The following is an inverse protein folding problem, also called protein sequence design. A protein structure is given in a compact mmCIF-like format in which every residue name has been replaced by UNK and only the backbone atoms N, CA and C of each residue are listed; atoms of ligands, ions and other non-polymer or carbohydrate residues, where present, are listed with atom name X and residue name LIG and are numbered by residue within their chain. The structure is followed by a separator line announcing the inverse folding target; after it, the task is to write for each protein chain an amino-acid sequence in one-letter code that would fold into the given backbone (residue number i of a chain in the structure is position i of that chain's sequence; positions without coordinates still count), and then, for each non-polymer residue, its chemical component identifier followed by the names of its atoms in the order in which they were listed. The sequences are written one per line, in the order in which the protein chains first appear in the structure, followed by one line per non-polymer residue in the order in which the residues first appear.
data_IF_100676548871
#
_entry.id   IF_100676548871
#
_cell.length_a   1.000
_cell.length_b   1.000
_cell.length_c   1.000
_cell.angle_alpha   90.00
_cell.angle_beta   90.00
_cell.angle_gamma   90.00
#
_symmetry.space_group_name_H-M   'P 1'
#
loop_
_entity.id
_entity.type
_entity.pdbx_description
1 polymer ?
#
# COMPACT_ATOMS: atom_id res chain seq x y z
N UNK A 1 -2.35 0.59 -1.69
CA UNK A 1 -3.47 1.13 -1.48
C UNK A 1 -4.60 0.03 -0.90
N UNK A 2 -5.02 -0.94 -1.89
CA UNK A 2 -6.01 -1.62 -1.09
C UNK A 2 -6.30 -2.15 0.12
N UNK A 3 -5.39 -2.71 0.86
CA UNK A 3 -5.17 -2.74 2.30
C UNK A 3 -5.59 -2.08 2.66
N UNK A 4 -5.28 -0.83 3.29
CA UNK A 4 -5.51 0.10 3.90
C UNK A 4 -7.12 0.66 3.58
N UNK A 5 -7.32 0.99 2.36
CA UNK A 5 -8.42 1.19 2.04
C UNK A 5 -9.74 0.24 2.75
N UNK A 6 -9.36 -1.22 2.31
CA UNK A 6 -10.52 -2.31 3.13
C UNK A 6 -10.31 -2.21 4.72
N UNK A 7 -9.27 -2.05 5.25
CA UNK A 7 -8.95 -1.72 6.96
C UNK A 7 -10.00 -0.67 7.19
N UNK A 8 -9.69 0.34 6.43
CA UNK A 8 -10.63 1.81 6.52
C UNK A 8 -12.14 1.57 6.81
N UNK A 9 -12.42 0.58 5.65
CA UNK A 9 -13.90 0.04 5.31
C UNK A 9 -14.07 -0.74 6.59
N UNK A 10 -13.55 -1.17 6.97
CA UNK A 10 -13.91 -2.10 8.14
C UNK A 10 -14.00 -1.35 9.45
N UNK A 11 -13.24 -0.36 9.97
CA UNK A 11 -13.33 0.30 10.78
C UNK A 11 -14.77 1.53 10.40
N UNK A 12 -15.19 2.17 9.35
CA UNK A 12 -16.10 3.04 8.81
C UNK A 12 -17.36 1.88 9.68
N UNK A 13 -17.63 1.17 9.06
CA UNK A 13 -18.32 0.28 9.40
C UNK A 13 -18.71 0.01 11.07
N UNK A 14 -18.05 -0.22 11.73
CA UNK A 14 -17.16 -0.28 13.08
C UNK A 14 -18.02 0.62 13.63
N UNK A 15 -17.94 1.77 13.68
CA UNK A 15 -18.64 3.22 13.40
C UNK A 15 -20.01 3.45 13.97
N UNK A 16 -20.31 3.92 14.62
CA UNK A 16 -21.96 4.64 15.02
C UNK A 16 -22.09 5.69 13.84
N UNK A 17 -20.95 6.73 14.37
CA UNK A 17 -20.69 7.85 13.66
C UNK A 17 -19.24 8.19 13.23
N UNK A 18 -18.91 8.91 12.55
CA UNK A 18 -17.83 9.37 11.98
C UNK A 18 -17.37 11.49 12.32
N UNK A 19 -16.69 11.62 12.59
CA UNK A 19 -16.51 13.10 13.27
C UNK A 19 -15.85 14.15 11.77
N UNK A 20 -16.31 14.67 11.18
CA UNK A 20 -16.06 16.06 9.62
C UNK A 20 -14.90 16.41 10.39
N UNK A 21 -13.72 15.90 10.46
CA UNK A 21 -12.82 17.24 10.73
C UNK A 21 -12.64 18.37 9.98
N UNK A 22 -13.73 19.24 9.40
CA UNK A 22 -13.55 20.15 8.92
C UNK A 22 -14.36 21.25 9.84
N UNK A 23 -15.80 20.58 10.28
CA UNK A 23 -16.71 21.20 11.17
C UNK A 23 -16.89 20.67 11.91
N UNK A 24 -16.17 19.73 12.93
CA UNK A 24 -16.05 19.08 14.10
C UNK A 24 -17.59 18.64 14.27
N UNK A 25 -18.47 18.06 13.09
CA UNK A 25 -19.71 17.63 13.79
C UNK A 25 -19.91 16.15 13.43
N UNK A 26 -20.94 15.39 13.77
CA UNK A 26 -20.84 13.72 13.71
C UNK A 26 -22.13 14.06 12.32
N UNK A 27 -21.14 12.90 11.84
CA UNK A 27 -21.46 12.20 10.29
C UNK A 27 -22.13 11.28 10.75
N UNK A 28 -23.40 10.85 10.39
CA UNK A 28 -23.85 9.98 10.24
C UNK A 28 -24.79 9.09 8.82
N UNK A 29 -24.47 7.85 8.70
CA UNK A 29 -24.92 7.08 7.52
C UNK A 29 -26.12 5.89 7.89
N UNK A 30 -26.46 5.63 7.24
CA UNK A 30 -26.95 4.47 7.29
C UNK A 30 -26.44 3.41 6.64
N UNK A 31 -24.98 3.26 6.20
CA UNK A 31 -23.92 2.04 6.45
C UNK A 31 -23.27 1.86 7.43
N UNK A 32 -22.58 3.29 8.40
CA UNK A 32 -22.44 2.93 9.58
C UNK A 32 -23.30 2.65 10.47
N UNK A 33 -22.69 2.20 11.85
CA UNK A 33 -23.48 1.10 13.09
C UNK A 33 -22.66 -0.02 13.45
N UNK A 34 -23.19 -0.62 14.75
CA UNK A 34 -22.58 -1.83 14.96
C UNK A 34 -23.15 -2.71 14.23
N UNK A 35 -24.52 -2.78 13.47
CA UNK A 35 -25.19 -4.01 12.51
C UNK A 35 -24.26 -4.58 11.71
N UNK A 36 -23.35 -3.41 11.34
CA UNK A 36 -22.47 -3.87 10.04
C UNK A 36 -20.84 -4.34 10.38
N UNK A 37 -20.81 -4.50 11.91
CA UNK A 37 -19.41 -5.26 12.23
C UNK A 37 -19.08 -6.30 11.53
N UNK A 38 -20.27 -7.73 11.20
CA UNK A 38 -20.27 -8.86 10.69
C UNK A 38 -20.28 -8.90 8.91
N UNK A 39 -20.51 -7.60 8.83
CA UNK A 39 -20.34 -7.90 7.10
C UNK A 39 -18.65 -8.23 6.28
N UNK A 40 -17.90 -7.87 7.27
CA UNK A 40 -16.45 -7.96 7.08
C UNK A 40 -16.08 -9.02 8.25
N UNK A 41 -15.80 -10.54 7.55
CA UNK A 41 -15.47 -11.58 7.99
C UNK A 41 -13.88 -11.77 8.09
N UNK A 42 -13.34 -11.70 6.81
CA UNK A 42 -11.67 -11.83 6.90
C UNK A 42 -11.63 -10.48 5.59
N UNK A 43 -9.87 -10.02 5.96
CA UNK A 43 -9.59 -9.06 4.73
C UNK A 43 -8.32 -9.93 4.79
N UNK A 44 -7.89 -9.62 3.37
CA UNK A 44 -6.30 -10.32 2.86
C UNK A 44 -5.87 -9.29 2.50
N UNK A 45 -4.79 -8.94 2.35
CA UNK A 45 -3.50 -7.87 1.72
C UNK A 45 -2.70 -8.43 1.24
N UNK A 46 -2.59 -7.97 -0.22
CA UNK A 46 -1.65 -8.51 -1.00
C UNK A 46 -0.19 -7.31 -1.21
N UNK A 47 0.58 -7.75 -0.94
CA UNK A 47 1.57 -6.45 -0.95
C UNK A 47 1.06 -5.43 -0.47
N UNK A 48 0.73 -5.07 0.50
CA UNK A 48 0.14 -3.29 0.34
C UNK A 48 1.32 -3.28 1.85
N UNK A 49 1.81 -1.81 1.75
CA UNK A 49 2.07 -0.82 2.42
C UNK A 49 1.72 -0.78 3.76
N UNK A 50 1.14 -1.64 4.78
CA UNK A 50 0.75 -1.10 6.59
C UNK A 50 1.38 0.05 7.04
N UNK A 51 2.70 0.03 6.67
CA UNK A 51 3.23 1.04 7.36
C UNK A 51 3.77 2.13 6.39
N UNK A 52 3.60 2.09 5.56
CA UNK A 52 3.77 2.74 4.18
C UNK A 52 5.10 2.07 3.49
N UNK A 53 5.62 3.39 2.51
CA UNK A 53 7.03 2.90 1.40
C UNK A 53 7.63 3.41 1.36
N UNK A 54 8.97 3.35 1.47
CA UNK A 54 10.08 4.50 1.36
C UNK A 54 10.00 4.55 -0.05
N UNK A 55 9.25 4.42 -1.17
CA UNK A 55 9.35 4.80 -2.65
C UNK A 55 8.53 6.25 -3.00
N UNK A 56 7.42 6.61 -1.60
CA UNK A 56 7.12 8.07 -1.73
C UNK A 56 7.64 9.28 -1.93
N UNK A 57 9.05 8.51 -0.54
CA UNK A 57 9.81 9.52 -0.61
C UNK A 57 11.27 9.71 -1.51
N UNK A 58 11.40 9.19 -2.38
CA UNK A 58 12.22 8.75 -3.23
C UNK A 58 11.37 9.50 -4.60
N UNK A 59 10.10 8.79 -4.81
CA UNK A 59 9.40 9.43 -5.92
C UNK A 59 9.82 11.20 -5.76
N UNK A 60 9.28 11.75 -4.60
CA UNK A 60 9.03 13.57 -3.96
C UNK A 60 10.52 13.78 -4.03
N UNK A 61 11.49 13.51 -3.87
CA UNK A 61 12.22 14.05 -3.83
C UNK A 61 13.31 13.98 -4.95
N UNK A 62 13.52 12.47 -5.35
CA UNK A 62 14.51 12.48 -7.03
C UNK A 62 14.04 12.11 -8.02
N UNK A 63 12.74 12.21 -8.12
CA UNK A 63 11.86 12.48 -9.47
C UNK A 63 11.01 13.78 -9.40
N UNK A 64 11.24 14.96 -10.30
CA UNK A 64 10.83 16.28 -10.23
C UNK A 64 9.53 15.56 -10.94
N UNK A 65 8.93 15.95 -10.28
CA UNK A 65 7.16 16.16 -10.30
C UNK A 65 6.64 16.14 -12.17
N UNK A 66 7.41 16.72 -13.07
CA UNK A 66 7.21 16.43 -14.19
C UNK A 66 7.47 14.92 -14.60
N UNK A 67 7.83 13.67 -13.80
CA UNK A 67 7.93 12.35 -14.39
C UNK A 67 6.42 11.82 -14.19
N UNK A 68 5.83 12.34 -12.80
CA UNK A 68 4.67 12.02 -12.25
C UNK A 68 3.83 12.17 -13.27
N UNK A 69 4.15 13.04 -13.96
CA UNK A 69 2.76 14.00 -15.14
C UNK A 69 3.09 13.01 -16.69
N UNK A 70 4.69 12.86 -16.53
CA UNK A 70 4.80 12.28 -18.03
C UNK A 70 4.24 10.70 -17.60
N UNK A 71 4.49 9.87 -16.35
CA UNK A 71 4.04 9.17 -16.22
C UNK A 71 2.57 8.77 -16.64
N UNK A 72 1.52 9.93 -15.91
CA UNK A 72 0.21 9.81 -15.81
C UNK A 72 0.02 10.31 -17.22
N UNK A 73 0.76 11.14 -18.19
CA UNK A 73 0.22 11.70 -19.22
C UNK A 73 0.60 10.99 -20.49
N UNK A 74 1.78 9.73 -20.11
CA UNK A 74 1.68 8.22 -20.77
C UNK A 74 0.33 7.20 -20.83
N UNK A 75 0.09 7.66 -19.55
CA UNK A 75 -1.18 6.52 -20.03
C UNK A 75 -2.26 7.01 -19.90
N UNK A 76 -2.41 8.33 -20.32
CA UNK A 76 -3.32 8.93 -20.38
C UNK A 76 -4.04 9.50 -22.10
N UNK A 77 -2.73 8.93 -23.11
CA UNK A 77 -2.62 8.65 -23.93
C UNK A 77 -2.97 7.15 -24.89
N UNK A 78 -3.71 6.91 -23.69
CA UNK A 78 -4.45 5.44 -24.24
C UNK A 78 -6.18 5.72 -23.88
N UNK A 79 -6.82 5.50 -24.79
CA UNK A 79 -8.21 5.29 -24.97
C UNK A 79 -8.61 4.40 -24.09
N UNK A 80 -8.14 3.88 -22.60
CA UNK A 80 -8.70 3.25 -21.76
C UNK A 80 -8.82 3.86 -20.35
N UNK A 81 -8.23 4.82 -19.90
CA UNK A 81 -8.15 5.44 -18.80
C UNK A 81 -8.04 7.10 -19.31
N UNK A 82 -9.30 6.92 -18.82
CA UNK A 82 -10.02 9.20 -18.87
C UNK A 82 -9.94 9.27 -16.91
N UNK A 83 -8.74 9.97 -17.04
CA UNK A 83 -8.85 10.20 -15.17
C UNK A 83 -8.81 11.36 -14.99
N UNK A 84 -10.35 11.49 -15.20
CA UNK A 84 -11.10 12.83 -14.41
C UNK A 84 -9.96 13.76 -13.32
N UNK A 85 -9.37 14.16 -14.01
CA UNK A 85 -8.10 15.41 -13.24
C UNK A 85 -8.56 16.55 -12.53
N UNK A 86 -9.66 17.01 -13.68
CA UNK A 86 -10.56 18.08 -13.53
C UNK A 86 -10.81 18.79 -12.16
N UNK A 87 -11.16 17.66 -11.23
CA UNK A 87 -11.52 18.30 -10.07
C UNK A 87 -10.71 18.31 -8.96
N UNK A 88 -9.54 18.41 -9.57
CA UNK A 88 -8.05 18.76 -9.10
C UNK A 88 -7.57 19.75 -9.50
N UNK A 89 -7.94 20.65 -10.61
CA UNK A 89 -7.68 21.79 -10.86
C UNK A 89 -6.16 21.33 -12.08
N UNK A 90 -5.91 20.17 -12.50
CA UNK A 90 -4.89 19.88 -12.99
C UNK A 90 -4.93 19.71 -14.58
N UNK A 91 -6.15 20.55 -15.25
CA UNK A 91 -6.06 20.55 -16.90
C UNK A 91 -4.97 21.62 -16.74
N UNK A 92 -5.01 21.28 -18.24
CA UNK A 92 -4.68 22.60 -19.08
C UNK A 92 -5.07 23.67 -19.57
N UNK A 93 -5.08 24.71 -19.26
CA UNK A 93 -5.50 25.51 -20.11
C UNK A 93 -5.82 25.49 -21.17
N UNK A 94 -6.80 26.03 -22.00
CA UNK A 94 -6.69 25.87 -23.35
C UNK A 94 -6.17 27.26 -24.10
N UNK A 95 -5.12 28.36 -23.45
CA UNK A 95 -4.40 29.02 -24.14
C UNK A 95 -2.77 28.67 -22.96
N UNK A 96 -2.53 27.96 -22.20
CA UNK A 96 -1.72 28.04 -21.62
C UNK A 96 -0.77 27.02 -22.01
N UNK A 97 0.69 27.73 -22.47
CA UNK A 97 1.57 26.87 -22.67
C UNK A 97 2.07 26.18 -21.54
N UNK A 98 3.12 24.85 -22.16
CA UNK A 98 3.46 23.74 -21.19
C UNK A 98 4.12 24.45 -20.20
N UNK A 99 5.00 25.44 -20.24
CA UNK A 99 5.96 25.79 -19.76
C UNK A 99 5.55 26.35 -18.59
N UNK A 100 3.73 27.19 -18.95
CA UNK A 100 3.35 27.82 -17.69
C UNK A 100 2.78 26.87 -16.94
N UNK A 101 1.94 25.48 -17.69
CA UNK A 101 1.10 24.77 -17.22
C UNK A 101 1.79 24.06 -16.01
N UNK A 102 3.65 23.66 -16.06
CA UNK A 102 3.94 22.46 -15.55
C UNK A 102 4.87 23.75 -14.52
N UNK A 103 5.04 24.90 -14.62
CA UNK A 103 5.02 25.97 -13.56
C UNK A 103 4.06 26.11 -12.59
N UNK A 104 2.69 26.39 -13.05
CA UNK A 104 1.43 26.11 -11.82
C UNK A 104 1.88 24.91 -11.33
N UNK A 105 1.94 23.64 -11.59
CA UNK A 105 1.37 22.64 -11.64
C UNK A 105 2.60 22.10 -10.13
N UNK A 106 3.91 22.93 -9.87
CA UNK A 106 4.83 22.71 -9.36
C UNK A 106 4.43 23.42 -8.42
N UNK A 107 3.66 24.28 -7.76
CA UNK A 107 3.11 24.92 -7.00
C UNK A 107 1.46 24.88 -6.07
N UNK A 108 1.24 23.64 -7.03
CA UNK A 108 -0.42 23.25 -6.97
C UNK A 108 -0.20 23.12 -5.51
N UNK A 109 -1.92 23.49 -4.50
CA UNK A 109 -1.91 23.60 -3.35
C UNK A 109 -2.25 22.09 -2.84
N UNK A 110 -2.57 21.18 -4.02
CA UNK A 110 -2.76 19.60 -4.12
C UNK A 110 -1.61 18.41 -3.72
N UNK A 111 -0.51 19.47 -3.67
CA UNK A 111 0.44 18.78 -3.14
C UNK A 111 0.69 18.96 -1.70
N UNK A 112 0.37 19.61 -1.03
CA UNK A 112 0.46 20.30 0.05
C UNK A 112 -0.78 19.70 1.16
N UNK A 113 -1.57 18.73 0.20
CA UNK A 113 -3.18 17.92 1.19
C UNK A 113 -2.47 16.69 1.50
N UNK A 114 -3.03 16.11 2.57
CA UNK A 114 -3.19 14.80 2.90
C UNK A 114 -3.83 14.04 1.92
N UNK A 115 -5.08 14.72 1.38
CA UNK A 115 -6.56 13.68 0.62
C UNK A 115 -5.41 13.55 -0.53
N UNK A 116 -4.49 12.65 -0.69
CA UNK A 116 -3.86 12.17 -1.92
C UNK A 116 -2.90 10.72 -1.56
N UNK A 117 -3.17 9.96 -2.61
CA UNK A 117 -2.72 8.39 -2.45
C UNK A 117 -1.33 8.86 -1.77
N UNK A 118 -0.33 9.49 -2.20
CA UNK A 118 1.32 9.54 -1.76
C UNK A 118 1.22 10.04 -0.81
N UNK A 119 -0.05 10.72 0.37
CA UNK A 119 0.31 10.61 1.57
C UNK A 119 -0.48 9.69 2.54
N UNK A 120 -1.32 8.67 1.94
CA UNK A 120 -1.60 7.14 2.34
C UNK A 120 -0.68 6.64 2.65
N UNK A 121 0.30 6.55 1.36
CA UNK A 121 1.34 5.62 1.15
C UNK A 121 2.59 5.74 1.83
N UNK A 122 2.87 7.36 2.43
CA UNK A 122 4.16 7.69 3.04
C UNK A 122 4.20 6.80 4.38
N UNK A 123 5.31 7.20 5.01
CA UNK A 123 6.06 6.51 6.05
C UNK A 123 4.78 7.39 7.36
N UNK A 124 4.23 8.71 7.40
CA UNK A 124 3.96 9.52 8.10
C UNK A 124 2.31 9.00 7.97
N UNK A 125 1.66 8.98 6.81
CA UNK A 125 0.50 9.30 6.59
C UNK A 125 0.29 7.58 6.67
N UNK A 126 1.09 6.39 6.88
CA UNK A 126 0.26 5.20 6.99
C UNK A 126 0.65 5.04 8.88
N UNK A 127 1.75 5.48 9.26
CA UNK A 127 2.09 6.05 10.65
C UNK A 127 0.41 6.53 11.08
N UNK A 128 -0.10 7.46 10.59
CA UNK A 128 -1.07 8.15 11.49
C UNK A 128 -2.57 7.43 11.16
N UNK A 129 -2.32 6.87 9.84
CA UNK A 129 -3.62 5.74 9.75
C UNK A 129 -3.40 4.85 10.57
N UNK A 130 -2.47 3.99 11.23
CA UNK A 130 -2.24 2.81 12.21
C UNK A 130 -2.43 3.63 13.87
N UNK A 131 -2.64 4.99 13.75
CA UNK A 131 -2.86 5.68 15.33
C UNK A 131 -4.25 4.95 15.57
N UNK A 132 -5.62 4.78 14.40
CA UNK A 132 -7.15 4.68 14.79
C UNK A 132 -7.49 3.28 14.43
N UNK A 133 -6.67 2.39 13.27
CA UNK A 133 -6.98 1.19 12.45
C UNK A 133 -6.22 0.24 13.16
N UNK A 134 -6.74 -0.28 14.15
CA UNK A 134 -6.38 -1.48 14.81
C UNK A 134 -6.77 -2.59 14.24
N UNK A 135 -6.33 -3.65 14.47
CA UNK A 135 -6.87 -5.55 14.04
C UNK A 135 -8.38 -5.56 15.16
N UNK A 136 -9.54 -5.60 14.60
CA UNK A 136 -10.71 -5.91 14.93
C UNK A 136 -10.39 -7.50 15.67
N UNK A 137 -11.19 -7.53 17.17
CA UNK A 137 -11.20 -8.80 17.56
C UNK A 137 -12.20 -9.92 16.64
N UNK A 138 -13.07 -8.95 15.73
CA UNK A 138 -14.07 -10.10 15.04
C UNK A 138 -13.80 -10.50 13.81
N UNK A 139 -12.46 -10.06 13.10
CA UNK A 139 -12.44 -10.22 11.97
C UNK A 139 -10.84 -11.05 11.53
N UNK A 140 -10.76 -11.61 10.52
CA UNK A 140 -9.24 -12.72 10.63
C UNK A 140 -8.22 -11.69 9.44
N UNK A 141 -7.37 -11.63 9.63
CA UNK A 141 -6.37 -10.68 8.78
C UNK A 141 -5.46 -11.64 8.02
N UNK A 142 -4.92 -11.19 7.27
CA UNK A 142 -3.50 -12.32 5.97
C UNK A 142 -3.64 -11.40 5.08
N UNK A 143 -2.16 -11.50 5.19
CA UNK A 143 -1.35 -10.80 4.99
C UNK A 143 -0.08 -11.53 3.71
N UNK A 144 -0.24 -11.49 2.24
CA UNK A 144 0.70 -12.01 1.86
C UNK A 144 1.58 -10.62 1.23
N UNK A 145 3.31 -11.72 1.21
CA UNK A 145 3.74 -10.73 1.46
C UNK A 145 4.79 -10.64 0.46
N UNK A 146 5.25 -10.03 -0.04
CA UNK A 146 6.31 -10.20 -1.37
C UNK A 146 7.97 -9.77 -1.13
N UNK A 147 8.54 -10.30 -2.34
CA UNK A 147 10.07 -9.93 -2.17
C UNK A 147 10.49 -10.20 -3.29
N UNK A 148 11.28 -9.58 -4.30
CA UNK A 148 12.11 -9.43 -5.38
C UNK A 148 13.28 -8.86 -4.84
N UNK A 149 13.65 -8.83 -4.45
CA UNK A 149 15.21 -8.57 -4.01
C UNK A 149 15.84 -9.83 -2.88
N UNK A 150 17.66 -9.98 -2.74
CA UNK A 150 18.01 -10.85 -1.96
C UNK A 150 19.14 -9.50 -1.65
N UNK A 151 19.74 -9.91 -0.23
CA UNK A 151 20.78 -8.89 0.30
C UNK A 151 21.97 -9.26 -0.63
N UNK A 152 22.93 -8.29 -0.37
CA UNK A 152 24.22 -8.09 -1.09
C UNK A 152 25.09 -9.22 0.56
N UNK A 153 25.74 -9.79 -0.42
CA UNK A 153 27.22 -10.40 0.64
C UNK A 153 28.23 -9.28 1.06
N UNK A 154 28.14 -8.55 0.86
CA UNK A 154 29.13 -7.10 1.24
C UNK A 154 28.56 -6.15 1.78
N UNK A 155 27.15 -6.18 1.78
CA UNK A 155 26.98 -4.88 2.19
C UNK A 155 25.25 -5.32 3.12
N UNK A 156 24.39 -4.17 3.58
CA UNK A 156 22.98 -3.90 3.69
C UNK A 156 22.30 -4.28 2.97
N UNK A 157 23.12 -3.48 1.49
CA UNK A 157 21.80 -3.40 0.65
C UNK A 157 21.08 -4.49 -0.23
N UNK A 158 19.94 -4.32 -0.46
CA UNK A 158 19.27 -5.51 -1.24
C UNK A 158 19.52 -5.21 -2.84
N UNK A 159 19.76 -6.15 -3.79
CA UNK A 159 19.58 -6.01 -5.35
C UNK A 159 18.36 -6.80 -5.24
N UNK A 160 17.68 -6.68 -6.60
CA UNK A 160 16.98 -6.93 -7.41
C UNK A 160 17.12 -8.20 -7.64
N UNK A 161 16.50 -9.32 -7.39
CA UNK A 161 16.84 -10.42 -8.39
C UNK A 161 16.71 -10.41 -9.93
N UNK A 162 17.41 -12.00 -10.62
CA UNK A 162 17.18 -11.50 -12.18
C UNK A 162 15.93 -11.67 -12.38
N UNK A 163 14.98 -12.20 -12.08
CA UNK A 163 13.22 -12.66 -12.38
C UNK A 163 12.66 -11.47 -12.12
N UNK A 164 13.13 -10.11 -11.75
CA UNK A 164 12.86 -9.33 -11.51
C UNK A 164 12.25 -8.25 -12.94
N UNK A 165 10.90 -8.01 -12.76
CA UNK A 165 10.44 -7.31 -13.97
C UNK A 165 11.41 -6.14 -14.38
N UNK A 166 11.56 -5.80 -15.75
CA UNK A 166 12.87 -4.81 -16.11
C UNK A 166 12.15 -3.87 -15.63
N UNK A 167 10.52 -3.28 -15.57
CA UNK A 167 10.13 -2.12 -15.57
C UNK A 167 10.01 -1.26 -13.85
N UNK A 168 10.62 -2.70 -12.97
CA UNK A 168 10.35 -1.80 -11.70
C UNK A 168 11.73 -2.37 -11.13
N UNK A 169 12.80 -2.35 -11.75
CA UNK A 169 14.13 -3.47 -11.64
C UNK A 169 14.97 -1.99 -10.98
N UNK A 170 14.89 -1.17 -11.34
CA UNK A 170 15.21 0.35 -10.98
C UNK A 170 15.00 0.67 -9.98
N UNK A 171 13.35 1.11 -9.56
CA UNK A 171 12.68 1.14 -8.39
C UNK A 171 13.52 0.39 -7.35
N UNK A 172 12.88 -0.91 -7.53
CA UNK A 172 14.34 -1.84 -6.52
C UNK A 172 14.96 -1.44 -6.28
N UNK A 173 15.91 -1.47 -6.85
CA UNK A 173 17.57 -1.13 -6.42
C UNK A 173 17.81 0.03 -5.85
N UNK A 174 16.89 0.88 -5.87
CA UNK A 174 16.63 2.22 -5.19
C UNK A 174 16.27 2.09 -3.85
N UNK A 175 15.13 0.95 -3.47
CA UNK A 175 14.18 0.98 -2.26
C UNK A 175 15.55 0.06 -1.61
N UNK A 176 15.96 -0.88 -2.14
CA UNK A 176 17.19 -1.80 -1.43
C UNK A 176 18.52 -0.82 -0.82
N UNK A 177 18.81 -0.18 -1.16
CA UNK A 177 19.70 0.98 -0.93
C UNK A 177 19.51 2.12 -0.23
N UNK A 178 18.55 2.89 0.11
CA UNK A 178 17.80 4.32 0.77
C UNK A 178 17.30 3.85 1.87
N UNK A 179 17.42 4.16 2.89
CA UNK A 179 16.35 4.65 4.11
C UNK A 179 15.47 5.82 3.74
N UNK A 180 14.29 5.18 4.15
CA UNK A 180 13.04 6.51 4.08
C UNK A 180 13.08 6.89 5.38
N UNK A 181 12.74 8.01 5.15
CA UNK A 181 12.86 9.54 6.66
C UNK A 181 10.96 9.46 7.38
N UNK A 182 10.79 9.59 8.22
CA UNK A 182 9.96 10.41 8.66
C UNK A 182 9.96 12.10 8.75
N UNK A 183 8.90 12.45 9.17
CA UNK A 183 8.62 13.76 9.02
C UNK A 183 9.43 14.52 10.48
N UNK A 184 10.06 13.40 11.64
CA UNK A 184 10.54 14.00 12.54
C UNK A 184 12.43 13.58 12.54
N UNK A 185 12.68 13.53 11.29
CA UNK A 185 13.69 13.16 11.28
C UNK A 185 14.04 11.87 11.56
N UNK A 186 13.16 11.02 11.67
CA UNK A 186 13.83 9.35 11.97
C UNK A 186 14.19 8.91 11.06
N UNK A 187 14.74 7.45 10.70
CA UNK A 187 14.98 6.91 9.32
C UNK A 187 14.61 5.45 9.76
N UNK A 188 14.31 4.73 8.78
CA UNK A 188 14.12 3.30 8.21
C UNK A 188 15.62 2.65 8.68
N UNK A 189 15.83 2.13 9.39
CA UNK A 189 16.80 0.88 9.13
C UNK A 189 17.23 -0.02 7.94
N UNK A 190 17.92 -0.82 8.24
CA UNK A 190 18.27 -1.94 7.04
C UNK A 190 17.17 -2.85 6.54
N UNK A 191 16.35 -3.21 7.79
CA UNK A 191 15.44 -4.36 7.69
C UNK A 191 14.24 -3.61 6.32
N UNK A 192 14.06 -2.29 6.04
CA UNK A 192 13.15 -1.67 5.18
C UNK A 192 13.92 -2.29 3.69
N UNK A 193 15.06 -2.58 3.14
CA UNK A 193 15.82 -2.62 2.03
C UNK A 193 15.28 -4.13 1.14
N UNK A 194 14.69 -4.60 1.94
CA UNK A 194 13.96 -5.95 1.15
C UNK A 194 12.93 -5.08 0.48
N UNK A 195 12.78 -5.40 -0.64
CA UNK A 195 11.12 -4.93 -1.35
C UNK A 195 10.70 -5.86 -2.39
N UNK A 196 9.91 -5.46 -3.10
CA UNK A 196 9.05 -6.07 -4.07
C UNK A 196 9.22 -5.39 -5.44
N UNK A 197 9.64 -4.00 -5.44
CA UNK A 197 10.30 -3.24 -6.16
C UNK A 197 8.47 -2.01 -6.44
N UNK A 198 8.25 -2.24 -5.19
CA UNK A 198 6.79 -0.55 -5.19
C UNK A 198 7.08 -0.71 -3.33
N UNK A 199 6.91 -1.86 -2.45
CA UNK A 199 6.71 -1.62 -1.24
C UNK A 199 7.93 -2.40 -0.54
N UNK A 200 7.95 -1.92 0.60
CA UNK A 200 9.27 -2.51 1.65
C UNK A 200 8.57 -3.51 2.05
N UNK A 201 9.36 -5.29 2.00
CA UNK A 201 8.85 -5.76 2.40
C UNK A 201 8.14 -6.17 3.81
N UNK A 202 9.08 -4.98 4.97
CA UNK A 202 8.47 -5.19 6.36
C UNK A 202 7.19 -4.64 6.39
N UNK A 203 7.50 -3.80 5.63
CA UNK A 203 5.94 -3.24 5.45
C UNK A 203 4.88 -3.90 5.39
N UNK A 204 5.20 -5.18 4.85
CA UNK A 204 3.67 -5.80 4.00
C UNK A 204 2.97 -7.21 5.63
N UNK A 205 3.77 -6.81 6.34
CA UNK A 205 3.16 -8.06 6.99
C UNK A 205 2.22 -7.92 8.36
N UNK A 206 1.94 -6.52 8.19
CA UNK A 206 0.94 -6.12 8.84
C UNK A 206 1.43 -4.73 9.76
N UNK A 207 -0.23 -3.53 10.11
CA UNK A 207 0.70 -2.59 10.87
C UNK A 207 1.41 -3.12 12.04
N UNK A 208 2.72 -2.10 12.31
CA UNK A 208 3.60 -2.01 13.36
C UNK A 208 3.83 -0.62 13.87
N UNK A 209 3.38 0.28 12.69
CA UNK A 209 3.61 1.72 13.32
C UNK A 209 2.32 2.37 14.13
N UNK A 210 2.49 3.51 14.59
CA UNK A 210 1.47 3.94 15.49
C UNK A 210 1.30 3.92 16.92
N UNK A 211 0.60 4.56 17.40
CA UNK A 211 0.51 4.96 19.23
C UNK A 211 0.36 3.65 20.26
N UNK A 212 -0.26 2.93 19.16
CA UNK A 212 -0.83 1.42 20.07
C UNK A 212 -0.13 0.47 19.81
N UNK A 213 0.80 0.98 19.16
CA UNK A 213 1.98 -0.17 18.40
C UNK A 213 1.82 -1.09 17.46
N UNK A 214 2.08 -2.13 17.32
CA UNK A 214 2.29 -3.21 16.20
C UNK A 214 0.75 -3.89 16.45
N UNK A 215 -0.37 -4.40 15.80
CA UNK A 215 -1.17 -5.17 16.04
C UNK A 215 -0.17 -6.57 15.70
N UNK A 216 -1.50 -7.68 16.66
CA UNK A 216 -0.71 -8.98 16.87
C UNK A 216 0.17 -9.82 15.25
N UNK A 217 1.04 -9.83 15.02
CA UNK A 217 1.62 -10.61 13.61
C UNK A 217 2.05 -12.37 13.98
N UNK A 218 1.69 -13.09 13.17
CA UNK A 218 1.96 -14.14 13.25
C UNK A 218 2.31 -14.87 11.87
N UNK A 219 3.21 -15.84 11.85
CA UNK A 219 3.74 -16.22 10.38
C UNK A 219 2.38 -17.32 10.29
N UNK A 220 1.86 -17.47 9.31
CA UNK A 220 0.87 -18.52 8.63
C UNK A 220 1.32 -20.04 8.86
N UNK A 221 1.52 -20.76 9.68
CA UNK A 221 1.17 -22.15 9.66
C UNK A 221 -0.62 -23.02 9.17
N UNK A 222 -0.67 -23.72 8.18
CA UNK A 222 -1.48 -25.01 8.01
C UNK A 222 -1.90 -25.55 9.19
N UNK A 223 -1.41 -26.12 10.40
CA UNK A 223 -1.36 -26.28 11.44
C UNK A 223 -1.79 -25.61 12.64
N UNK A 224 -2.16 -24.30 12.10
CA UNK A 224 -2.50 -23.19 13.45
C UNK A 224 -3.87 -23.00 13.53
N UNK A 225 -4.33 -22.68 14.95
CA UNK A 225 -5.70 -22.43 14.89
C UNK A 225 -5.94 -21.09 15.00
N UNK A 226 -6.61 -20.68 13.75
CA UNK A 226 -6.90 -19.12 13.43
C UNK A 226 -7.77 -18.62 14.23
N UNK A 227 -7.14 -17.19 14.97
CA UNK A 227 -8.34 -16.47 15.88
C UNK A 227 -8.69 -15.01 15.50
N UNK A 228 -9.79 -14.72 14.99
CA UNK A 228 -9.72 -13.47 14.47
C UNK A 228 -9.13 -12.13 15.63
N UNK A 229 -8.48 -11.07 14.72
CA UNK A 229 -7.57 -10.01 15.99
C UNK A 229 -6.34 -10.23 15.27
N UNK A 230 -5.88 -11.39 14.82
CA UNK A 230 -4.92 -11.33 14.63
C UNK A 230 -4.57 -11.48 12.75
N UNK A 231 -2.98 -10.70 12.87
CA UNK A 231 -2.74 -10.79 10.94
C UNK A 231 -1.90 -12.32 10.87
N UNK A 232 -1.75 -12.88 10.52
CA UNK A 232 -1.35 -14.23 9.71
C UNK A 232 -0.33 -13.36 8.08
N UNK A 233 0.67 -13.77 8.00
CA UNK A 233 1.80 -13.54 7.20
C UNK A 233 1.82 -14.87 6.53
N UNK A 234 2.48 -14.81 5.50
CA UNK A 234 3.11 -15.48 4.53
C UNK A 234 3.67 -14.82 2.84
N UNK A 235 5.00 -14.96 3.27
CA UNK A 235 5.92 -14.82 2.31
C UNK A 235 6.10 -15.58 0.97
N UNK A 236 6.26 -14.55 0.31
CA UNK A 236 6.69 -15.15 -1.26
C UNK A 236 7.79 -14.27 -1.76
N UNK A 237 8.73 -15.22 -1.88
CA UNK A 237 9.85 -14.42 -2.56
C UNK A 237 10.56 -14.39 -3.85
N UNK A 238 10.88 -13.94 -4.84
CA UNK A 238 11.48 -13.78 -5.99
C UNK A 238 9.50 -13.42 -6.80
N UNK A 239 9.18 -12.53 -5.83
CA UNK A 239 7.78 -12.39 -6.05
C UNK A 239 7.77 -11.09 -6.78
N UNK A 240 7.70 -10.48 -7.52
CA UNK A 240 7.54 -8.47 -7.65
C UNK A 240 5.89 -8.02 -7.28
N UNK A 241 5.99 -7.07 -7.39
CA UNK A 241 4.70 -6.58 -7.03
C UNK A 241 3.44 -6.60 -8.19
N UNK A 242 3.80 -7.06 -9.46
CA UNK A 242 3.24 -7.10 -10.27
C UNK A 242 2.55 -8.41 -10.70
N UNK A 243 3.99 -8.99 -10.23
CA UNK A 243 3.78 -10.64 -10.47
C UNK A 243 2.94 -11.11 -10.00
N UNK A 244 2.88 -10.86 -8.54
CA UNK A 244 1.64 -11.62 -7.52
C UNK A 244 -0.03 -11.47 -8.18
N UNK A 245 0.12 -10.28 -8.82
CA UNK A 245 -1.45 -10.60 -9.30
C UNK A 245 -1.09 -11.16 -10.66
N UNK A 246 -0.62 -11.56 -11.48
CA UNK A 246 -0.29 -12.47 -12.56
C UNK A 246 -0.02 -10.92 -13.79
N UNK A 247 0.41 -10.21 -13.36
CA UNK A 247 0.98 -8.98 -14.37
C UNK A 247 2.07 -9.04 -14.41
N UNK A 248 2.37 -8.90 -15.83
CA UNK A 248 3.68 -8.77 -16.21
C UNK A 248 4.67 -10.06 -15.95
N UNK A 249 4.27 -10.95 -15.48
CA UNK A 249 5.14 -12.19 -15.21
C UNK A 249 4.93 -13.41 -16.10
N UNK A 250 6.45 -14.07 -16.41
CA UNK A 250 6.47 -15.12 -17.65
C UNK A 250 5.39 -15.61 -16.85
N UNK A 251 4.79 -17.09 -17.78
CA UNK A 251 3.80 -18.08 -17.28
C UNK A 251 4.25 -18.97 -16.13
N UNK A 252 5.50 -19.73 -15.27
CA UNK A 252 5.70 -19.83 -13.93
C UNK A 252 4.95 -19.07 -12.93
N UNK A 253 5.47 -17.67 -13.42
CA UNK A 253 4.66 -16.86 -12.27
C UNK A 253 3.23 -16.14 -12.01
N UNK A 254 2.77 -16.64 -13.28
CA UNK A 254 1.35 -16.58 -13.12
C UNK A 254 0.84 -17.92 -12.80
N UNK A 255 1.21 -18.72 -12.98
CA UNK A 255 1.13 -20.15 -12.67
C UNK A 255 1.05 -20.46 -11.25
N UNK A 256 2.63 -19.43 -10.70
CA UNK A 256 2.52 -19.29 -8.80
C UNK A 256 1.33 -18.79 -8.30
N UNK A 257 1.18 -17.58 -9.26
CA UNK A 257 0.44 -16.69 -8.23
C UNK A 257 -0.98 -16.94 -8.37
N UNK A 258 -1.52 -17.65 -9.28
CA UNK A 258 -2.84 -18.44 -9.41
C UNK A 258 -2.91 -19.60 -8.26
N UNK A 259 -2.00 -20.47 -7.88
CA UNK A 259 -1.84 -20.89 -6.90
C UNK A 259 -2.03 -20.82 -5.35
N UNK A 260 -1.55 -19.98 -5.38
CA UNK A 260 -1.41 -18.92 -3.69
C UNK A 260 -2.95 -18.04 -3.75
N UNK A 261 -3.26 -17.74 -4.75
CA UNK A 261 -5.08 -16.88 -4.65
C UNK A 261 -5.59 -18.36 -4.42
N UNK A 262 -5.81 -19.69 -4.86
CA UNK A 262 -6.55 -20.53 -4.98
C UNK A 262 -6.98 -21.16 -3.72
N UNK A 263 -5.69 -21.32 -3.08
CA UNK A 263 -5.20 -22.06 -1.57
C UNK A 263 -5.38 -20.92 -0.79
N UNK A 264 -5.28 -19.59 -0.67
CA UNK A 264 -5.89 -18.56 0.03
C UNK A 264 -7.18 -18.39 0.01
N UNK A 265 -7.81 -18.53 -1.45
CA UNK A 265 -9.44 -18.42 -0.98
C UNK A 265 -10.06 -20.40 -0.66
N UNK A 266 -8.88 -20.99 -0.81
CA UNK A 266 -9.97 -22.59 0.38
C UNK A 266 -9.65 -22.44 1.28
N UNK A 267 -8.71 -21.58 1.98
CA UNK A 267 -8.49 -20.90 3.40
C UNK A 267 -9.83 -20.26 4.13
N UNK A 268 -9.92 -18.94 3.19
CA UNK A 268 -11.33 -18.25 3.53
C UNK A 268 -12.35 -18.88 3.80
N UNK A 269 -12.87 -19.99 2.54
CA UNK A 269 -13.85 -20.55 2.72
C UNK A 269 -14.10 -22.05 4.49
N UNK A 270 -12.27 -22.54 4.86
CA UNK A 270 -12.60 -22.88 5.73
C UNK A 270 -12.89 -22.03 7.50
N UNK A 271 -13.03 -20.74 6.96
CA UNK A 271 -12.97 -19.93 8.29
C UNK A 271 -14.47 -20.56 9.04
N UNK A 272 -14.04 -20.37 10.32
CA UNK A 272 -15.65 -20.81 11.02
C UNK A 272 -16.73 -19.85 10.82
N UNK A 273 -18.05 -20.26 10.24
CA UNK A 273 -19.12 -19.28 9.89
C UNK A 273 -19.48 -18.63 11.27
N UNK A 274 -19.64 -17.41 11.55
CA UNK A 274 -20.20 -16.91 12.83
C UNK A 274 -21.77 -16.97 12.42
#
# INVERSE_FOLDING_TARGET
MGGQTARMLQYLLSQQFIVDANTGQNEESNLLGSSHNRWIKSITSISTPHDGTTLTEIVTKTIPFIQYFVGVAGVIGTDFYDFDLNHWGFEMGNNESWANYLKRMRKHSAWETKNISSWDLSLDGAKELNNFLQASPDVYYFSIVTSTTERRESSLNHDPVESTSILIKTRSKLLGARPGYWSDGSKTDSLWFENDGVVNSISMYGPSTGINGADPLLEYDEEDLLIPGQWYWQKISKMDHWSIIGHLGNKSRVDTAEKIIINHISLLKSLPQK
#
